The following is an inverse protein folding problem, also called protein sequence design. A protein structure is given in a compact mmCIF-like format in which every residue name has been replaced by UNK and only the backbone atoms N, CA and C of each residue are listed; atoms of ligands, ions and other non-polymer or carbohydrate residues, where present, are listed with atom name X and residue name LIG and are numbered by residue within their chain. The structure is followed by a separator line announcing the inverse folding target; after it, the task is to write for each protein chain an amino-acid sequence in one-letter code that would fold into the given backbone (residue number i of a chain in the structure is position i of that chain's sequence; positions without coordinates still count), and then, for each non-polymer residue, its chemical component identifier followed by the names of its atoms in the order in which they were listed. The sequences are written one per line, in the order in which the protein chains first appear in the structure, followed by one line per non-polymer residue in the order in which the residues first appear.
data_IF_254857324507
#
_entry.id   IF_254857324507
#
_cell.length_a   1.000
_cell.length_b   1.000
_cell.length_c   1.000
_cell.angle_alpha   90.00
_cell.angle_beta   90.00
_cell.angle_gamma   90.00
#
_symmetry.space_group_name_H-M   'P 1'
#
loop_
_entity.id
_entity.type
_entity.pdbx_description
1 polymer ?
#
# COMPACT_ATOMS: atom_id res chain seq x y z
N UNK A 1 13.67 -20.15 19.22
CA UNK A 1 13.16 -20.75 17.98
C UNK A 1 13.15 -19.17 17.71
N UNK A 2 13.99 -18.74 16.55
CA UNK A 2 13.72 -17.47 15.99
C UNK A 2 13.36 -17.78 14.62
N UNK A 3 11.95 -17.73 14.47
CA UNK A 3 11.23 -17.60 13.49
C UNK A 3 11.77 -16.77 12.15
N UNK A 4 12.58 -16.81 11.67
CA UNK A 4 13.16 -15.79 10.00
C UNK A 4 11.78 -15.75 9.21
N UNK A 5 11.25 -14.63 9.61
CA UNK A 5 10.43 -13.54 8.31
C UNK A 5 11.58 -13.80 7.31
N UNK A 6 10.76 -14.54 6.11
CA UNK A 6 11.34 -14.39 4.88
C UNK A 6 9.74 -14.02 4.30
N UNK A 7 9.61 -13.07 3.77
CA UNK A 7 8.75 -12.60 3.43
C UNK A 7 8.95 -13.49 1.56
N UNK A 8 8.30 -14.36 1.65
CA UNK A 8 7.98 -14.84 -0.14
C UNK A 8 7.07 -14.74 -0.83
N UNK A 9 7.00 -13.22 -1.19
CA UNK A 9 6.13 -12.91 -2.27
C UNK A 9 6.34 -12.45 -3.98
N UNK A 10 6.65 -13.71 -4.63
CA UNK A 10 6.54 -13.93 -5.75
C UNK A 10 5.44 -12.83 -6.98
N UNK A 11 6.43 -11.90 -7.63
CA UNK A 11 5.29 -10.39 -8.06
C UNK A 11 4.22 -10.95 -8.70
N UNK A 12 3.55 -12.56 -9.01
CA UNK A 12 1.97 -12.64 -9.13
C UNK A 12 1.31 -12.82 -8.19
N UNK A 13 2.16 -13.43 -6.66
CA UNK A 13 1.26 -13.38 -5.57
C UNK A 13 0.94 -12.03 -4.99
N UNK A 14 2.12 -11.10 -5.25
CA UNK A 14 2.20 -9.50 -4.71
C UNK A 14 1.37 -8.65 -4.79
N UNK A 15 0.64 -8.52 -6.79
CA UNK A 15 -0.08 -8.47 -7.81
C UNK A 15 -1.56 -9.13 -7.16
N UNK A 16 -1.77 -10.02 -6.71
CA UNK A 16 -2.56 -10.67 -6.39
C UNK A 16 -3.08 -9.90 -5.19
N UNK A 17 -2.54 -9.99 -4.24
CA UNK A 17 -2.57 -9.01 -2.96
C UNK A 17 -2.94 -7.52 -2.76
N UNK A 18 -2.16 -7.03 -3.71
CA UNK A 18 -2.58 -5.28 -4.34
C UNK A 18 -3.99 -5.67 -4.55
N UNK A 19 -4.34 -6.16 -5.74
CA UNK A 19 -5.70 -6.49 -6.29
C UNK A 19 -6.70 -7.01 -5.40
N UNK A 20 -6.18 -7.74 -4.11
CA UNK A 20 -7.33 -7.69 -3.26
C UNK A 20 -7.76 -6.22 -2.02
N UNK A 21 -6.46 -5.83 -2.11
CA UNK A 21 -6.44 -4.75 -1.19
C UNK A 21 -6.96 -3.52 -1.96
N UNK A 22 -7.33 -3.72 -3.24
CA UNK A 22 -8.03 -2.44 -4.24
C UNK A 22 -9.23 -2.80 -4.44
N UNK A 23 -9.52 -4.07 -4.17
CA UNK A 23 -11.32 -4.11 -3.84
C UNK A 23 -11.79 -4.36 -2.93
N UNK A 24 -11.01 -4.63 -1.65
CA UNK A 24 -11.63 -3.94 -0.33
C UNK A 24 -11.75 -3.17 -0.12
N UNK A 25 -11.00 -1.78 -0.20
CA UNK A 25 -11.26 -0.64 -0.35
C UNK A 25 -12.96 0.05 -0.82
N UNK A 26 -13.25 -0.78 -1.96
CA UNK A 26 -14.23 -0.53 -2.51
C UNK A 26 -15.23 -1.09 -2.04
N UNK A 27 -15.27 -1.72 -1.01
CA UNK A 27 -16.61 -2.28 -0.41
C UNK A 27 -16.54 -1.90 1.62
N UNK A 28 -17.35 -1.74 2.01
CA UNK A 28 -17.43 -1.23 3.55
C UNK A 28 -17.34 -2.28 4.40
N UNK A 29 -17.90 -3.40 3.89
CA UNK A 29 -17.57 -3.82 5.13
C UNK A 29 -16.04 -5.18 5.17
N UNK A 30 -15.28 -4.99 4.36
CA UNK A 30 -14.27 -5.26 4.15
C UNK A 30 -13.98 -7.15 4.57
N UNK A 31 -14.67 -8.25 4.05
CA UNK A 31 -14.98 -9.02 4.09
C UNK A 31 -15.47 -9.76 2.67
N UNK A 32 -14.53 -10.87 2.56
CA UNK A 32 -14.44 -11.32 0.63
C UNK A 32 -14.63 -13.33 1.20
N UNK A 33 -15.58 -13.44 0.16
CA UNK A 33 -16.10 -14.66 0.13
C UNK A 33 -14.96 -15.15 -0.91
N UNK A 34 -14.69 -16.86 -0.81
CA UNK A 34 -13.47 -17.40 -1.47
C UNK A 34 -13.87 -17.44 -3.11
N UNK A 35 -15.33 -16.95 -3.76
CA UNK A 35 -15.44 -16.93 -5.10
C UNK A 35 -15.04 -15.31 -5.54
N UNK A 36 -15.29 -14.55 -4.72
CA UNK A 36 -14.79 -13.25 -4.88
C UNK A 36 -13.26 -13.12 -4.84
N UNK A 37 -12.29 -13.60 -4.37
CA UNK A 37 -10.86 -13.86 -4.51
C UNK A 37 -10.46 -14.46 -5.37
N UNK A 38 -10.83 -15.75 -5.99
CA UNK A 38 -10.99 -16.80 -6.94
C UNK A 38 -11.21 -15.72 -8.24
N UNK A 39 -12.65 -15.01 -8.17
CA UNK A 39 -12.66 -13.69 -9.71
C UNK A 39 -11.19 -13.00 -9.54
N UNK A 40 -10.58 -12.45 -8.35
CA UNK A 40 -9.87 -11.48 -8.41
C UNK A 40 -8.54 -11.71 -8.93
N UNK A 41 -8.25 -13.17 -8.28
CA UNK A 41 -7.42 -13.65 -8.94
C UNK A 41 -6.94 -14.25 -10.45
N UNK A 42 -8.20 -14.50 -10.70
CA UNK A 42 -8.11 -14.50 -12.57
C UNK A 42 -8.05 -13.39 -13.27
N UNK A 43 -8.50 -12.33 -12.88
CA UNK A 43 -8.29 -10.99 -13.61
C UNK A 43 -6.91 -10.62 -13.35
N UNK A 44 -6.16 -11.16 -12.36
CA UNK A 44 -4.89 -10.62 -12.33
C UNK A 44 -4.08 -11.80 -13.32
N UNK A 45 -4.44 -13.20 -13.28
CA UNK A 45 -3.66 -14.04 -13.75
C UNK A 45 -3.76 -13.55 -15.50
N UNK A 46 -4.52 -13.04 -16.17
CA UNK A 46 -5.12 -12.85 -17.11
C UNK A 46 -3.86 -11.90 -17.60
N UNK A 47 -3.70 -10.71 -16.86
CA UNK A 47 -2.49 -9.47 -17.31
C UNK A 47 -0.96 -10.40 -17.05
N UNK A 48 -0.86 -11.54 -16.48
CA UNK A 48 0.39 -12.45 -17.09
C UNK A 48 0.64 -13.40 -17.96
N UNK A 49 -0.69 -13.05 -19.31
CA UNK A 49 -0.58 -13.88 -20.65
C UNK A 49 -0.56 -15.72 -19.79
N UNK A 50 -1.27 -16.18 -18.52
CA UNK A 50 -1.26 -17.22 -17.96
C UNK A 50 -2.14 -18.43 -18.71
N UNK A 51 -1.74 -19.09 -19.19
CA UNK A 51 -3.34 -20.32 -19.47
C UNK A 51 -4.07 -20.12 -18.41
N UNK A 52 -5.37 -20.21 -18.97
CA UNK A 52 -7.19 -20.31 -17.89
C UNK A 52 -7.44 -22.09 -17.47
N UNK A 53 -6.17 -22.50 -17.46
CA UNK A 53 -6.02 -23.95 -17.23
C UNK A 53 -5.66 -24.14 -15.59
N UNK A 54 -6.45 -24.68 -15.05
CA UNK A 54 -6.65 -25.03 -13.53
C UNK A 54 -6.68 -23.57 -13.01
N UNK A 55 -7.40 -22.22 -13.36
CA UNK A 55 -7.16 -21.30 -12.14
C UNK A 55 -7.94 -21.64 -10.92
N UNK A 56 -8.57 -22.08 -10.85
CA UNK A 56 -9.06 -22.52 -9.61
C UNK A 56 -8.43 -22.77 -8.62
N UNK A 57 -8.00 -24.14 -8.96
CA UNK A 57 -6.49 -24.73 -8.08
C UNK A 57 -5.25 -23.48 -7.99
N UNK A 58 -5.30 -22.49 -8.83
CA UNK A 58 -4.14 -21.97 -8.69
C UNK A 58 -4.34 -20.86 -7.85
N UNK A 59 -5.43 -20.57 -7.92
CA UNK A 59 -5.93 -19.21 -7.23
C UNK A 59 -6.26 -19.54 -5.73
N UNK A 60 -6.81 -20.92 -5.05
CA UNK A 60 -6.70 -21.56 -3.82
C UNK A 60 -5.24 -21.84 -3.23
N UNK A 61 -4.71 -22.26 -4.17
CA UNK A 61 -3.09 -22.37 -3.67
C UNK A 61 -2.93 -20.80 -3.60
N UNK A 62 -2.86 -19.88 -4.42
CA UNK A 62 -2.60 -18.19 -3.96
C UNK A 62 -3.08 -17.91 -2.37
N UNK A 63 -3.99 -18.36 -2.46
CA UNK A 63 -5.23 -17.98 -1.16
C UNK A 63 -4.38 -18.23 -0.20
N UNK A 64 -4.51 -19.76 -0.16
CA UNK A 64 -4.00 -20.68 1.13
C UNK A 64 -2.08 -20.11 1.53
N UNK A 65 -1.28 -19.42 0.36
CA UNK A 65 -0.26 -19.17 0.90
C UNK A 65 -0.31 -17.95 1.26
N UNK A 66 -1.20 -16.73 0.80
CA UNK A 66 -1.60 -15.62 1.79
C UNK A 66 -1.89 -15.54 2.90
N UNK A 67 -2.96 -16.76 3.46
CA UNK A 67 -3.04 -16.98 4.67
C UNK A 67 -2.06 -17.46 5.27
N UNK A 68 -1.20 -18.54 4.63
CA UNK A 68 0.36 -18.96 5.68
C UNK A 68 0.77 -17.69 6.00
N UNK A 69 0.93 -16.63 5.58
CA UNK A 69 2.00 -15.75 5.56
C UNK A 69 1.39 -14.69 6.38
N UNK A 70 0.45 -14.90 6.51
CA UNK A 70 -0.85 -14.20 7.47
C UNK A 70 -1.02 -12.77 6.51
N UNK A 71 -1.16 -12.60 5.25
CA UNK A 71 -1.54 -11.35 4.84
C UNK A 71 -3.04 -11.48 4.78
N UNK A 72 -3.82 -12.30 4.57
CA UNK A 72 -5.04 -12.67 5.23
C UNK A 72 -5.51 -13.54 6.17
N UNK A 73 -6.64 -13.30 6.50
CA UNK A 73 -6.94 -14.35 7.73
C UNK A 73 -8.17 -15.20 7.14
N UNK A 74 -8.27 -16.04 7.49
CA UNK A 74 -9.78 -17.05 7.03
C UNK A 74 -10.58 -17.35 8.41
N UNK A 75 -11.57 -16.77 8.04
CA UNK A 75 -12.80 -17.26 9.41
C UNK A 75 -13.95 -18.10 8.82
N UNK A 76 -14.00 -19.23 9.64
CA UNK A 76 -15.13 -20.18 8.93
C UNK A 76 -16.77 -19.27 10.31
N UNK A 77 -17.68 -19.29 10.32
CA UNK A 77 -18.64 -18.95 10.89
C UNK A 77 -19.77 -19.87 10.51
N UNK A 78 -20.34 -20.62 11.51
CA UNK A 78 -21.54 -21.28 11.74
C UNK A 78 -22.44 -20.35 10.99
N UNK A 79 -22.37 -19.23 11.00
CA UNK A 79 -23.39 -18.51 10.60
C UNK A 79 -23.34 -18.43 9.11
N UNK A 80 -22.70 -18.88 8.51
CA UNK A 80 -22.19 -18.66 7.02
C UNK A 80 -22.29 -19.53 6.38
N UNK A 81 -23.13 -20.80 6.92
CA UNK A 81 -23.40 -22.13 6.06
C UNK A 81 -22.15 -22.78 5.52
N UNK A 82 -20.63 -22.73 6.79
CA UNK A 82 -19.83 -23.24 6.16
C UNK A 82 -18.83 -22.54 4.67
N UNK A 83 -19.21 -21.28 4.39
CA UNK A 83 -18.63 -21.02 3.61
C UNK A 83 -17.16 -20.12 4.36
N UNK A 84 -16.33 -19.62 3.84
CA UNK A 84 -15.11 -19.07 4.63
C UNK A 84 -15.14 -17.70 3.87
N UNK A 85 -15.22 -17.23 4.92
CA UNK A 85 -14.73 -15.76 4.40
C UNK A 85 -13.46 -14.99 5.30
N UNK A 86 -12.62 -14.15 4.23
CA UNK A 86 -11.44 -13.54 4.26
C UNK A 86 -11.44 -11.72 4.63
N UNK A 87 -10.71 -11.85 5.67
CA UNK A 87 -9.83 -10.55 5.64
C UNK A 87 -8.78 -10.24 5.25
N UNK A 88 -8.37 -8.94 4.86
CA UNK A 88 -6.95 -8.66 4.96
C UNK A 88 -6.56 -8.43 6.52
N UNK A 89 -5.38 -8.40 6.79
CA UNK A 89 -4.41 -8.40 8.07
C UNK A 89 -3.98 -7.07 8.01
N UNK A 90 -3.46 -6.54 9.14
CA UNK A 90 -2.98 -4.83 9.00
C UNK A 90 -1.49 -5.57 8.56
N UNK A 91 -0.44 -6.72 8.46
CA UNK A 91 0.48 -6.92 7.47
C UNK A 91 0.11 -6.93 5.94
N UNK A 92 -1.33 -7.25 5.61
CA UNK A 92 -1.36 -7.19 4.57
C UNK A 92 -1.78 -5.90 3.63
N UNK A 93 -2.69 -5.07 4.92
CA UNK A 93 -3.21 -3.77 4.62
C UNK A 93 -1.89 -2.95 4.38
N UNK A 94 -0.79 -3.40 5.38
CA UNK A 94 0.36 -2.58 5.46
C UNK A 94 1.21 -2.45 4.17
N UNK A 95 1.47 -3.72 3.78
CA UNK A 95 2.19 -4.01 2.48
C UNK A 95 1.68 -3.77 1.63
N UNK A 96 0.73 -4.03 1.16
CA UNK A 96 -0.68 -3.39 -0.13
C UNK A 96 -0.51 -1.49 -0.14
N UNK A 97 -0.52 -1.36 1.10
CA UNK A 97 -0.52 0.59 0.94
C UNK A 97 0.81 0.41 0.60
N UNK A 98 1.58 0.11 1.34
CA UNK A 98 2.94 0.09 0.63
C UNK A 98 3.52 0.87 -0.98
N UNK A 99 2.94 -0.31 -1.26
CA UNK A 99 2.61 -0.89 -3.24
C UNK A 99 2.00 0.48 -3.88
N UNK A 100 0.73 0.27 -3.14
CA UNK A 100 -0.18 1.51 -3.82
C UNK A 100 0.17 2.94 -3.77
N UNK A 101 0.61 3.01 -2.62
CA UNK A 101 1.24 4.40 -2.20
C UNK A 101 2.39 4.97 -3.05
N UNK A 102 3.41 3.97 -3.60
CA UNK A 102 4.65 4.23 -4.30
C UNK A 102 4.10 4.70 -5.73
N UNK A 103 2.88 4.43 -6.03
CA UNK A 103 2.32 4.64 -7.67
C UNK A 103 1.47 5.89 -7.68
N UNK A 104 0.90 5.97 -6.32
CA UNK A 104 -0.16 7.37 -6.32
C UNK A 104 0.31 8.32 -5.84
N UNK A 105 1.62 8.34 -5.64
CA UNK A 105 2.74 10.16 -5.25
C UNK A 105 2.17 10.90 -6.66
N UNK A 106 1.21 11.85 -6.02
CA UNK A 106 0.51 13.01 -7.47
C UNK A 106 1.27 13.96 -6.84
N UNK A 107 0.98 15.00 -7.34
CA UNK A 107 1.59 16.87 -7.16
C UNK A 107 -0.03 17.10 -5.87
N UNK A 108 -1.31 16.53 -6.65
CA UNK A 108 -2.37 16.62 -5.90
C UNK A 108 -2.76 15.90 -4.66
N UNK A 109 -1.70 14.92 -4.40
CA UNK A 109 -1.76 14.41 -3.03
C UNK A 109 -0.70 14.85 -1.72
N UNK A 110 -0.19 15.21 -2.49
CA UNK A 110 0.85 16.48 -2.10
C UNK A 110 0.40 17.82 -1.17
N UNK A 111 -0.40 17.94 -2.13
CA UNK A 111 -0.75 19.72 -1.84
C UNK A 111 -1.85 18.94 -0.89
N UNK A 112 -3.20 18.03 -1.14
CA UNK A 112 -4.22 18.13 0.26
C UNK A 112 -3.63 17.50 1.46
N UNK A 113 -2.73 16.82 1.53
CA UNK A 113 -1.97 16.68 2.58
C UNK A 113 -1.24 17.62 3.39
N UNK A 114 -0.36 18.92 2.76
CA UNK A 114 -0.53 20.10 2.97
C UNK A 114 -0.93 21.01 3.46
N UNK A 115 -2.38 20.27 2.84
CA UNK A 115 -3.22 21.53 3.01
C UNK A 115 -3.93 20.73 4.92
N UNK A 116 -3.93 19.41 4.83
CA UNK A 116 -4.62 19.16 6.14
C UNK A 116 -3.15 19.14 7.11
N UNK A 117 -1.86 19.37 7.33
CA UNK A 117 -1.01 19.97 8.33
C UNK A 117 -1.35 21.33 8.39
N UNK A 118 -1.18 22.51 7.47
CA UNK A 118 -2.08 23.52 7.69
C UNK A 118 -3.22 23.72 8.48
N UNK A 119 -4.22 23.06 8.28
CA UNK A 119 -5.24 23.20 9.46
C UNK A 119 -5.28 22.56 10.91
N UNK A 120 -4.00 21.69 10.56
CA UNK A 120 -3.99 21.58 12.22
C UNK A 120 -3.05 22.05 12.86
N UNK A 121 -2.35 22.93 12.14
CA UNK A 121 -1.42 23.75 12.77
C UNK A 121 -2.17 24.65 13.13
N UNK A 122 -3.10 25.04 12.54
CA UNK A 122 -3.69 26.31 12.76
C UNK A 122 -4.75 25.95 14.00
N UNK A 123 -5.44 24.99 14.23
CA UNK A 123 -6.54 24.64 14.80
C UNK A 123 -5.01 24.27 16.03
N UNK A 124 -3.94 23.75 16.37
CA UNK A 124 -3.35 23.84 16.95
C UNK A 124 -2.72 25.26 18.22
N UNK A 125 -2.60 26.07 16.77
CA UNK A 125 -2.16 27.78 17.25
C UNK A 125 -3.56 28.38 17.87
N UNK A 126 -4.77 27.95 17.71
CA UNK A 126 -5.74 29.13 18.26
C UNK A 126 -5.80 28.34 19.68
N UNK A 127 -6.25 27.40 19.54
CA UNK A 127 -5.79 26.41 20.85
C UNK A 127 -5.09 26.90 22.00
N UNK A 128 -3.42 27.25 21.49
CA UNK A 128 -2.75 27.37 22.21
C UNK A 128 -3.34 29.31 22.59
N UNK A 129 -3.68 30.08 21.75
CA UNK A 129 -4.16 31.17 22.10
C UNK A 129 -5.26 31.32 23.02
N UNK A 130 -6.13 30.53 22.86
CA UNK A 130 -7.06 30.21 24.09
C UNK A 130 -6.92 29.60 25.04
N UNK A 131 -5.82 28.60 25.58
CA UNK A 131 -5.07 28.00 26.35
C UNK A 131 -4.24 29.32 27.34
N UNK A 132 -3.49 29.71 26.19
CA UNK A 132 -2.94 31.52 26.83
C UNK A 132 -3.26 32.33 27.75
N UNK A 133 -4.79 33.04 27.12
CA UNK A 133 -5.69 33.59 27.25
C UNK A 133 -6.53 32.84 28.85
N UNK A 134 -6.82 31.73 28.60
CA UNK A 134 -7.53 31.23 29.95
C UNK A 134 -6.83 30.76 31.11
N UNK A 135 -5.42 30.55 31.35
CA UNK A 135 -4.39 30.50 32.08
C UNK A 135 -5.16 28.40 32.16
N UNK A 136 -5.06 27.70 31.29
CA UNK A 136 -5.29 26.59 31.22
C UNK A 136 -4.11 25.68 31.30
N UNK A 137 -4.75 24.50 32.05
CA UNK A 137 -3.59 23.52 32.45
C UNK A 137 -3.14 22.64 31.73
N UNK A 138 -1.86 21.82 32.13
CA UNK A 138 -0.49 21.01 31.10
C UNK A 138 -1.71 20.05 31.05
N UNK A 139 -2.63 19.40 31.02
CA UNK A 139 -3.60 18.42 30.39
C UNK A 139 -4.14 19.34 29.33
N UNK A 140 -4.67 20.61 29.50
CA UNK A 140 -5.02 21.00 28.44
C UNK A 140 -4.15 21.27 26.91
N UNK A 141 -3.10 22.09 27.47
CA UNK A 141 -1.84 21.71 26.34
C UNK A 141 -1.49 20.43 25.75
N UNK A 142 -1.14 19.39 26.45
CA UNK A 142 -0.75 17.89 25.56
C UNK A 142 -1.79 17.63 24.78
N UNK A 143 -3.20 17.88 25.22
CA UNK A 143 -4.60 17.37 24.56
C UNK A 143 -4.83 18.00 23.21
N UNK A 144 -4.79 19.44 23.00
CA UNK A 144 -5.13 20.29 22.47
C UNK A 144 -3.85 21.03 21.17
N UNK A 145 -2.93 20.86 21.91
CA UNK A 145 -1.55 21.64 21.66
C UNK A 145 -0.90 20.73 21.02
N UNK A 146 -0.47 19.86 21.72
CA UNK A 146 0.90 18.97 21.46
C UNK A 146 1.04 17.74 20.67
N UNK A 147 -0.81 16.70 21.40
CA UNK A 147 -0.94 15.97 20.43
C UNK A 147 -1.43 15.71 19.07
N UNK A 148 -1.89 16.67 18.51
CA UNK A 148 -2.50 16.80 17.52
C UNK A 148 -1.39 17.28 16.70
N UNK A 149 -0.37 18.03 17.13
CA UNK A 149 1.01 18.53 16.25
C UNK A 149 1.91 17.18 16.33
N UNK A 150 2.11 16.78 17.71
CA UNK A 150 3.25 15.50 17.37
C UNK A 150 2.45 14.22 16.82
N UNK A 151 0.90 13.68 16.53
CA UNK A 151 0.64 12.90 16.00
C UNK A 151 0.20 13.18 14.07
N UNK A 152 -0.26 13.86 14.00
CA UNK A 152 -0.95 14.03 12.86
C UNK A 152 -0.52 14.61 12.25
N UNK A 153 0.83 15.66 12.06
CA UNK A 153 2.03 16.15 11.58
C UNK A 153 3.26 15.20 11.68
N UNK A 154 3.66 14.60 12.60
CA UNK A 154 4.91 13.54 11.93
C UNK A 154 3.88 12.45 11.29
N UNK A 155 2.94 11.59 11.28
CA UNK A 155 2.37 11.07 10.38
C UNK A 155 2.90 11.48 8.91
N UNK A 156 2.44 12.82 8.57
CA UNK A 156 2.52 12.93 7.00
C UNK A 156 3.95 13.68 7.09
N UNK A 157 4.28 13.86 7.84
CA UNK A 157 6.15 13.97 7.25
C UNK A 157 6.75 12.72 7.10
N UNK A 158 6.47 11.76 8.03
CA UNK A 158 6.85 9.97 7.92
C UNK A 158 6.40 9.51 5.97
N UNK A 159 5.10 10.18 5.65
CA UNK A 159 4.48 9.63 4.86
C UNK A 159 5.35 10.86 3.51
N UNK A 160 5.63 11.73 3.45
CA UNK A 160 6.39 12.88 2.34
C UNK A 160 7.82 12.22 2.51
N UNK A 161 8.40 11.53 3.82
CA UNK A 161 9.67 10.94 3.47
C UNK A 161 10.09 10.00 3.11
N UNK A 162 9.17 9.27 3.26
CA UNK A 162 8.62 7.90 2.33
C UNK A 162 9.12 7.77 0.88
N UNK A 163 7.72 8.80 0.59
CA UNK A 163 7.85 9.10 -0.87
C UNK A 163 8.81 9.90 -2.20
N UNK A 164 9.76 10.25 -0.73
CA UNK A 164 11.26 11.27 -1.30
C UNK A 164 12.16 10.19 -1.85
N UNK A 165 11.93 9.31 -0.66
CA UNK A 165 13.09 8.02 -0.69
C UNK A 165 13.16 7.10 -2.33
N UNK A 166 11.36 6.63 -2.05
CA UNK A 166 10.67 6.10 -3.52
C UNK A 166 11.33 6.91 -4.10
N UNK A 167 11.03 8.27 -4.86
CA UNK A 167 11.45 8.50 -6.05
C UNK A 167 12.90 8.64 -6.08
N UNK A 168 13.43 8.93 -5.00
CA UNK A 168 15.25 8.42 -5.11
C UNK A 168 16.03 7.99 -5.66
N UNK A 169 15.13 6.40 -5.21
CA UNK A 169 15.12 4.99 -5.29
C UNK A 169 14.76 4.80 -6.85
N UNK A 170 13.83 5.23 -7.39
CA UNK A 170 13.28 5.49 -8.63
C UNK A 170 14.29 6.23 -9.75
N UNK A 171 14.68 7.29 -9.27
CA UNK A 171 15.59 7.73 -10.22
C UNK A 171 17.20 7.41 -10.29
N UNK A 172 17.48 6.26 -9.11
CA UNK A 172 18.85 5.81 -9.29
C UNK A 172 18.28 4.69 -10.05
N UNK A 173 17.42 3.61 -10.11
CA UNK A 173 17.13 3.08 -11.08
C UNK A 173 17.23 3.00 -12.29
N UNK A 174 16.78 4.47 -12.94
CA UNK A 174 16.52 4.63 -14.10
C UNK A 174 17.61 5.35 -14.28
N UNK A 175 18.48 5.65 -13.44
CA UNK A 175 20.40 6.00 -14.19
C UNK A 175 20.86 4.76 -14.52
N UNK A 176 20.81 3.66 -13.28
CA UNK A 176 21.41 2.61 -13.61
C UNK A 176 21.15 2.26 -14.80
N UNK A 177 19.91 2.12 -15.36
CA UNK A 177 19.23 1.62 -16.57
C UNK A 177 19.63 2.31 -17.80
N UNK A 178 20.03 3.37 -17.88
CA UNK A 178 20.84 4.77 -18.80
C UNK A 178 21.82 3.87 -19.03
N UNK A 179 22.93 4.07 -17.55
CA UNK A 179 24.47 3.84 -18.04
C UNK A 179 24.32 2.40 -18.65
N UNK A 180 23.78 1.39 -18.12
CA UNK A 180 23.18 0.21 -19.08
C UNK A 180 22.86 -0.03 -20.29
N UNK A 181 22.15 0.55 -21.13
CA UNK A 181 21.88 1.09 -22.18
C UNK A 181 22.84 1.72 -22.96
N UNK A 182 23.56 2.96 -22.18
CA UNK A 182 24.68 2.92 -22.95
C UNK A 182 25.93 1.99 -23.37
N UNK A 183 26.44 1.06 -22.33
CA UNK A 183 27.04 -0.15 -22.64
C UNK A 183 26.67 -0.96 -23.69
N UNK A 184 25.37 -1.31 -23.91
CA UNK A 184 25.00 -1.51 -24.97
C UNK A 184 25.30 -1.73 -26.58
N UNK A 185 25.32 -2.20 -27.27
CA UNK A 185 25.44 -2.64 -29.05
C UNK A 185 23.78 -1.59 -29.21
N UNK A 186 24.27 -0.77 -30.14
CA UNK A 186 23.55 0.56 -30.79
C UNK A 186 22.31 0.33 -31.33
N UNK A 187 22.34 -0.99 -31.38
CA UNK A 187 20.84 -1.40 -31.89
C UNK A 187 19.96 -1.53 -31.02
N UNK A 188 20.47 -2.56 -29.27
CA UNK A 188 19.71 -3.22 -27.97
C UNK A 188 19.28 -2.00 -27.67
N UNK A 189 20.15 -0.98 -27.71
CA UNK A 189 20.08 0.30 -27.23
C UNK A 189 18.66 0.78 -27.29
N UNK A 190 18.16 0.79 -28.60
CA UNK A 190 17.45 1.84 -29.41
C UNK A 190 15.85 0.83 -29.22
N UNK A 191 16.07 -0.16 -28.96
CA UNK A 191 14.76 -0.97 -28.98
C UNK A 191 14.49 -1.23 -27.37
N UNK A 192 15.34 -0.76 -26.59
CA UNK A 192 15.34 -0.71 -25.03
C UNK A 192 14.55 0.66 -24.68
N UNK A 193 14.81 1.77 -25.70
CA UNK A 193 14.98 2.84 -25.55
C UNK A 193 13.03 3.30 -26.01
N UNK A 194 13.06 2.36 -27.08
CA UNK A 194 11.54 2.53 -27.63
C UNK A 194 10.24 1.64 -26.60
N UNK A 195 10.76 0.72 -25.63
CA UNK A 195 10.37 -0.27 -24.95
C UNK A 195 9.81 0.96 -23.88
N UNK A 196 10.93 1.60 -22.89
CA UNK A 196 10.49 2.84 -21.74
C UNK A 196 9.82 3.57 -22.46
N UNK A 197 9.51 4.07 -23.98
CA UNK A 197 8.56 5.40 -24.00
C UNK A 197 7.12 4.89 -24.30
N UNK A 198 6.83 3.37 -24.19
CA UNK A 198 5.68 2.73 -24.23
C UNK A 198 5.42 2.22 -22.81
N UNK A 199 6.00 2.22 -21.89
CA UNK A 199 5.42 2.35 -20.83
C UNK A 199 5.34 3.32 -19.82
#
# INVERSE_FOLDING_TARGET
KEREFSLNLPTERLVFLLAIAIYNNERLDGEMLEADLVDIFRHTANAFDQSTDAIATRANNAINELVKQRFLNRFSSEFTEGLSIYRLTPLGVGVSDYYIRQREFSALRLSVQLSIVADEIQRASDAAEEGAAKGENEHFWRRNVFAPLKYSVAEIFDSIDLSQRVMDENQQSIKEEIANLLTKDWQAAISSCERLLDE
#
